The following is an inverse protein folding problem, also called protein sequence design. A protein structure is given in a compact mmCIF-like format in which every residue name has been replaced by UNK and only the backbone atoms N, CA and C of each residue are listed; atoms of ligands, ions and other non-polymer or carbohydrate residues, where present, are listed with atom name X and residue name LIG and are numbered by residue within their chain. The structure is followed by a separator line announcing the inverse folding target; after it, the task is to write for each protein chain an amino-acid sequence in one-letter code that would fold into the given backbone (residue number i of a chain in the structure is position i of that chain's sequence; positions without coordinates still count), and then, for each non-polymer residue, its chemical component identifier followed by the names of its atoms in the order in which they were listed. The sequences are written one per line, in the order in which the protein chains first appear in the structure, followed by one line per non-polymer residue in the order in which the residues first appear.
data_IF_489466744945
#
_entry.id   IF_489466744945
#
_cell.length_a   1.000
_cell.length_b   1.000
_cell.length_c   1.000
_cell.angle_alpha   90.00
_cell.angle_beta   90.00
_cell.angle_gamma   90.00
#
_symmetry.space_group_name_H-M   'P 1'
#
loop_
_entity.id
_entity.type
_entity.pdbx_description
1 polymer ?
#
# COMPACT_ATOMS: atom_id res chain seq x y z
N UNK A 1 -18.02 -6.79 -1.14
CA UNK A 1 -16.90 -6.28 -0.09
C UNK A 1 -17.23 -4.39 0.05
N UNK A 2 -18.19 -3.87 0.92
CA UNK A 2 -18.05 -2.32 0.70
C UNK A 2 -17.55 -1.97 1.73
N UNK A 3 -16.21 -1.39 1.46
CA UNK A 3 -15.08 -0.65 1.97
C UNK A 3 -15.60 0.11 2.76
N UNK A 4 -16.41 1.66 2.19
CA UNK A 4 -16.39 2.68 3.17
C UNK A 4 -17.41 2.35 3.83
N UNK A 5 -18.90 1.45 3.61
CA UNK A 5 -19.03 1.00 4.86
C UNK A 5 -18.32 0.44 6.15
N UNK A 6 -17.90 -1.00 5.77
CA UNK A 6 -16.59 -1.08 6.21
C UNK A 6 -15.47 -0.37 7.45
N UNK A 7 -15.07 0.82 7.07
CA UNK A 7 -14.19 1.81 7.63
C UNK A 7 -15.49 2.51 8.27
N UNK A 8 -16.70 2.74 8.05
CA UNK A 8 -17.34 3.60 9.12
C UNK A 8 -18.06 3.12 9.83
N UNK A 9 -18.19 1.52 9.79
CA UNK A 9 -18.15 0.97 11.33
C UNK A 9 -17.27 0.44 11.85
N UNK A 10 -16.12 0.73 11.35
CA UNK A 10 -14.98 0.00 12.67
C UNK A 10 -14.55 1.87 12.73
N UNK A 11 -14.80 2.95 12.47
CA UNK A 11 -14.41 4.49 12.60
C UNK A 11 -15.67 4.72 13.59
N UNK A 12 -16.74 4.79 13.95
CA UNK A 12 -17.94 4.70 14.50
C UNK A 12 -18.17 5.99 13.62
N UNK A 13 -18.39 6.06 12.70
CA UNK A 13 -18.75 7.38 11.52
C UNK A 13 -19.24 7.57 10.41
N UNK A 14 -20.17 8.29 10.83
CA UNK A 14 -20.83 8.38 8.90
C UNK A 14 -20.71 8.24 8.03
N UNK A 15 -21.01 7.17 6.71
CA UNK A 15 -20.56 7.06 5.63
C UNK A 15 -20.36 8.42 4.87
N UNK A 16 -21.09 9.54 5.30
CA UNK A 16 -20.75 10.52 4.27
C UNK A 16 -19.55 11.25 4.97
N UNK A 17 -18.86 11.47 6.22
CA UNK A 17 -17.61 11.55 6.95
C UNK A 17 -16.76 10.75 6.34
N UNK A 18 -16.66 9.91 5.91
CA UNK A 18 -15.72 8.99 5.54
C UNK A 18 -15.25 9.25 4.49
N UNK A 19 -16.59 9.12 3.35
CA UNK A 19 -16.65 9.36 1.95
C UNK A 19 -15.62 10.99 1.56
N UNK A 20 -16.13 11.90 2.45
CA UNK A 20 -15.52 13.14 2.10
C UNK A 20 -13.83 13.18 2.57
N UNK A 21 -13.26 12.47 3.72
CA UNK A 21 -12.24 12.00 4.35
C UNK A 21 -11.66 11.67 3.04
N UNK A 22 -12.02 10.24 2.85
CA UNK A 22 -11.44 9.83 1.67
C UNK A 22 -10.81 10.09 0.56
N UNK A 23 -11.73 11.36 0.42
CA UNK A 23 -11.63 12.02 -0.93
C UNK A 23 -10.47 13.03 -0.99
N UNK A 24 -10.17 13.70 -0.07
CA UNK A 24 -9.14 14.66 0.42
C UNK A 24 -7.70 13.59 1.08
N UNK A 25 -8.30 12.63 1.23
CA UNK A 25 -6.57 11.12 1.78
C UNK A 25 -5.60 11.23 0.75
N UNK A 26 -5.26 11.80 -0.52
CA UNK A 26 -4.28 11.73 -1.01
C UNK A 26 -3.32 12.96 -1.10
N UNK A 27 -3.37 13.93 -0.38
CA UNK A 27 -3.12 14.96 0.60
C UNK A 27 -2.46 14.79 1.76
N UNK A 28 -3.10 13.85 2.42
CA UNK A 28 -3.28 14.20 3.82
C UNK A 28 -1.85 13.14 4.40
N UNK A 29 -0.63 13.47 3.71
CA UNK A 29 0.78 12.79 3.86
C UNK A 29 1.30 13.70 4.63
N UNK A 30 2.36 13.58 5.44
CA UNK A 30 3.53 14.20 5.91
C UNK A 30 4.90 14.19 5.17
N UNK A 31 5.29 14.71 3.94
CA UNK A 31 6.60 14.59 3.77
C UNK A 31 7.81 15.22 3.90
N UNK A 32 8.70 14.00 4.48
CA UNK A 32 9.87 14.76 5.02
C UNK A 32 11.32 13.61 4.12
N UNK A 33 12.64 13.98 4.06
CA UNK A 33 13.54 13.48 3.95
C UNK A 33 13.95 12.30 5.36
N UNK A 34 14.97 11.57 4.90
CA UNK A 34 15.24 10.50 5.55
C UNK A 34 17.02 10.39 5.23
N UNK A 35 18.12 10.61 5.62
CA UNK A 35 19.15 10.61 4.96
C UNK A 35 19.14 8.30 4.84
N UNK A 36 20.09 8.24 3.20
CA UNK A 36 20.75 7.11 3.22
C UNK A 36 21.81 6.59 3.77
N UNK A 37 21.95 5.60 4.11
CA UNK A 37 23.63 4.83 4.58
C UNK A 37 24.46 5.07 3.68
N UNK A 38 24.01 4.85 2.54
CA UNK A 38 25.19 5.76 1.10
C UNK A 38 25.23 7.59 0.80
N UNK A 39 24.89 7.74 1.63
CA UNK A 39 24.53 9.37 1.25
C UNK A 39 23.55 9.63 0.29
N UNK A 40 22.98 10.86 0.48
CA UNK A 40 21.83 11.73 -0.33
C UNK A 40 20.39 11.21 1.00
N UNK A 41 19.43 11.80 -0.17
CA UNK A 41 18.08 11.63 1.02
C UNK A 41 16.70 10.40 0.53
N UNK A 42 16.28 9.52 1.51
CA UNK A 42 15.09 9.19 0.41
C UNK A 42 13.95 10.07 1.34
N UNK A 43 12.89 10.16 0.49
CA UNK A 43 11.70 11.17 0.67
C UNK A 43 10.85 10.12 1.19
N UNK A 44 10.40 10.47 2.39
CA UNK A 44 9.32 9.21 3.14
C UNK A 44 7.91 10.21 2.87
N UNK A 45 6.80 10.18 2.66
CA UNK A 45 5.57 10.04 3.00
C UNK A 45 4.91 9.47 3.71
N UNK A 46 4.86 9.93 4.93
CA UNK A 46 3.96 9.17 6.11
C UNK A 46 2.56 9.58 6.36
N UNK A 47 1.77 8.77 6.00
CA UNK A 47 0.13 8.82 5.99
C UNK A 47 -0.51 9.95 7.52
N UNK A 48 -1.37 10.06 7.38
CA UNK A 48 -1.87 10.74 8.65
C UNK A 48 -2.39 9.62 9.56
N UNK A 49 -2.30 9.47 10.97
CA UNK A 49 -2.67 8.32 12.07
C UNK A 49 -4.13 8.07 11.29
N UNK A 50 -5.17 9.25 11.31
CA UNK A 50 -6.28 8.89 10.64
C UNK A 50 -6.65 8.21 9.37
N UNK A 51 -5.52 8.53 8.52
CA UNK A 51 -5.52 7.84 6.91
C UNK A 51 -4.91 6.48 7.45
N UNK A 52 -4.02 6.02 8.09
CA UNK A 52 -3.03 5.18 8.73
C UNK A 52 -4.26 4.03 9.23
N UNK A 53 -5.22 4.50 10.12
CA UNK A 53 -6.05 3.75 10.72
C UNK A 53 -7.08 3.30 9.35
N UNK A 54 -7.58 3.99 8.39
CA UNK A 54 -8.60 3.58 7.55
C UNK A 54 -7.89 2.49 6.53
N UNK A 55 -6.61 2.65 6.16
CA UNK A 55 -5.90 1.76 5.05
C UNK A 55 -5.76 0.59 6.30
N UNK A 56 -5.23 0.53 7.17
CA UNK A 56 -5.36 -0.57 8.36
C UNK A 56 -6.36 -1.80 8.49
N UNK A 57 -7.97 -1.25 8.31
CA UNK A 57 -9.24 -1.58 8.31
C UNK A 57 -9.13 -2.31 6.84
N UNK A 58 -9.21 -1.41 5.74
CA UNK A 58 -8.87 -2.29 4.44
C UNK A 58 -8.09 -3.52 4.17
N UNK A 59 -6.97 -3.09 4.62
CA UNK A 59 -5.56 -4.24 4.21
C UNK A 59 -6.11 -5.35 5.45
N UNK A 60 -6.55 -5.71 6.20
CA UNK A 60 -7.11 -6.53 7.12
C UNK A 60 -8.09 -6.84 6.35
N UNK A 61 -8.86 -6.77 5.72
CA UNK A 61 -9.98 -7.45 4.86
C UNK A 61 -9.31 -8.02 3.71
N UNK A 62 -8.60 -7.11 2.57
CA UNK A 62 -7.41 -8.00 1.67
C UNK A 62 -6.71 -8.91 1.93
N UNK A 63 -6.06 -9.14 3.15
CA UNK A 63 -5.56 -9.96 3.34
C UNK A 63 -5.95 -10.91 3.62
N UNK A 64 -7.44 -11.29 3.95
CA UNK A 64 -8.28 -12.56 4.12
C UNK A 64 -8.41 -12.87 2.15
N UNK A 65 -8.35 -12.26 1.45
CA UNK A 65 -8.50 -12.43 0.25
C UNK A 65 -7.66 -12.96 -0.87
N UNK A 66 -6.79 -11.89 -0.34
CA UNK A 66 -5.51 -11.57 -1.31
C UNK A 66 -4.45 -12.74 -1.10
N UNK A 67 -3.78 -13.59 -2.49
CA UNK A 67 -3.25 -14.84 -2.15
C UNK A 67 -1.60 -14.06 -2.74
N UNK A 68 -0.59 -14.66 -1.82
CA UNK A 68 0.95 -14.12 -1.60
C UNK A 68 1.45 -15.32 -1.77
N UNK A 69 2.20 -15.17 -3.06
CA UNK A 69 3.08 -16.24 -3.65
C UNK A 69 3.90 -16.67 -2.90
N UNK A 70 4.30 -18.15 -2.18
CA UNK A 70 5.12 -18.78 -1.73
C UNK A 70 6.58 -18.56 -1.25
N UNK A 71 6.92 -17.75 -2.32
CA UNK A 71 8.40 -17.02 -2.59
C UNK A 71 8.48 -16.00 -1.71
N UNK A 72 7.41 -15.31 -1.40
CA UNK A 72 7.49 -13.75 -1.25
C UNK A 72 8.04 -13.78 0.26
N UNK A 73 8.34 -13.16 0.69
CA UNK A 73 9.32 -13.46 2.41
C UNK A 73 8.98 -11.96 2.96
N UNK A 74 9.04 -10.68 2.14
CA UNK A 74 9.03 -9.38 2.42
C UNK A 74 7.66 -9.12 2.75
N UNK A 75 7.43 -8.21 3.71
CA UNK A 75 5.99 -8.40 4.53
C UNK A 75 4.64 -9.41 4.93
N UNK A 76 5.21 -10.30 4.73
CA UNK A 76 4.42 -11.41 5.18
C UNK A 76 4.48 -11.82 6.65
N UNK A 77 3.49 -11.69 7.23
CA UNK A 77 3.12 -12.32 8.36
C UNK A 77 4.14 -13.91 8.95
N UNK A 78 4.48 -14.07 9.61
CA UNK A 78 4.96 -15.41 10.46
C UNK A 78 6.35 -15.52 9.09
N UNK A 79 6.89 -14.88 8.41
CA UNK A 79 8.18 -15.23 7.72
C UNK A 79 9.10 -14.22 8.22
N UNK A 80 10.76 -14.59 7.52
CA UNK A 80 11.57 -13.28 8.74
C UNK A 80 12.59 -13.75 7.05
N UNK A 81 13.44 -12.53 7.01
CA UNK A 81 14.64 -12.68 7.01
C UNK A 81 15.45 -13.53 6.84
N UNK A 82 15.38 -14.36 8.09
CA UNK A 82 15.99 -15.37 8.26
C UNK A 82 15.64 -16.64 7.63
N UNK A 83 14.67 -16.72 6.81
CA UNK A 83 13.41 -17.97 6.61
C UNK A 83 14.11 -17.84 4.88
N UNK A 84 14.18 -16.66 4.85
CA UNK A 84 14.83 -16.10 2.92
C UNK A 84 16.22 -16.51 2.87
N UNK A 85 16.73 -16.39 3.74
CA UNK A 85 18.36 -16.91 3.90
C UNK A 85 18.72 -18.42 4.04
N UNK A 86 17.47 -19.37 4.91
CA UNK A 86 17.92 -20.20 5.08
C UNK A 86 17.84 -21.40 3.57
N UNK A 87 16.94 -20.58 3.17
CA UNK A 87 16.25 -21.12 1.31
C UNK A 87 17.31 -21.05 0.50
N UNK A 88 18.59 -20.22 0.61
CA UNK A 88 19.52 -19.71 -0.56
C UNK A 88 20.78 -20.08 -0.34
N UNK A 89 21.16 -20.39 1.35
CA UNK A 89 22.39 -20.46 2.11
C UNK A 89 22.89 -21.68 1.10
N UNK A 90 22.84 -22.45 0.72
CA UNK A 90 23.42 -23.57 -0.72
C UNK A 90 24.01 -23.38 -1.79
N UNK A 91 23.28 -21.88 -2.51
CA UNK A 91 23.53 -21.68 -3.46
C UNK A 91 24.51 -20.87 -3.77
N UNK A 92 25.61 -22.03 -4.44
CA UNK A 92 26.87 -21.04 -4.86
C UNK A 92 27.00 -19.69 -5.68
N UNK A 93 25.91 -19.51 -6.52
CA UNK A 93 25.68 -18.27 -6.83
C UNK A 93 24.72 -17.40 -6.36
N UNK A 94 24.26 -15.91 -6.52
CA UNK A 94 22.67 -15.62 -6.84
C UNK A 94 23.41 -14.27 -7.19
N UNK A 95 21.98 -14.42 -7.99
CA UNK A 95 21.25 -13.32 -8.90
C UNK A 95 20.44 -11.75 -7.63
N UNK A 96 21.27 -11.05 -7.77
CA UNK A 96 20.85 -9.71 -7.22
C UNK A 96 20.03 -8.42 -8.32
N UNK A 97 18.76 -8.57 -7.77
CA UNK A 97 18.35 -7.41 -9.17
C UNK A 97 17.51 -6.82 -8.02
N UNK A 98 17.39 -5.04 -8.05
CA UNK A 98 16.99 -4.29 -7.20
C UNK A 98 16.40 -3.41 -8.50
N UNK A 99 14.58 -2.73 -8.02
CA UNK A 99 13.99 -2.19 -8.67
C UNK A 99 14.13 -0.55 -8.23
N UNK A 100 14.17 0.03 -9.26
CA UNK A 100 14.34 1.98 -9.00
C UNK A 100 13.12 2.59 -8.84
N UNK A 101 12.74 2.82 -7.74
CA UNK A 101 11.61 3.73 -6.95
C UNK A 101 10.47 2.70 -7.02
N UNK A 102 10.92 1.44 -6.92
CA UNK A 102 9.49 0.72 -6.77
C UNK A 102 8.25 1.26 -6.30
N UNK A 103 8.05 1.71 -5.01
CA UNK A 103 7.10 1.81 -4.58
C UNK A 103 6.21 2.91 -4.83
N UNK A 104 6.98 4.26 -5.90
CA UNK A 104 6.82 5.80 -6.28
C UNK A 104 6.16 5.27 -7.87
N UNK A 105 6.74 4.02 -8.65
CA UNK A 105 6.31 3.29 -9.78
C UNK A 105 5.56 2.73 -9.61
N UNK A 106 4.61 1.95 -8.26
CA UNK A 106 3.18 1.38 -8.09
C UNK A 106 2.40 2.63 -8.07
N UNK A 107 1.46 2.39 -9.17
CA UNK A 107 -0.01 3.35 -9.81
C UNK A 107 -1.19 2.49 -9.98
N UNK A 108 -2.23 3.66 -9.08
CA UNK A 108 -3.66 2.77 -9.16
C UNK A 108 -4.09 1.62 -10.34
N UNK A 109 -3.34 1.88 -11.33
CA UNK A 109 -3.84 1.02 -12.69
C UNK A 109 -3.40 -0.45 -12.22
N UNK A 110 -1.89 -0.46 -11.74
CA UNK A 110 -1.92 -1.71 -10.97
C UNK A 110 -2.08 -2.29 -9.42
N UNK A 111 -2.95 -1.56 -8.76
CA UNK A 111 -3.98 -2.11 -7.64
C UNK A 111 -5.06 -2.60 -8.36
N UNK A 112 -6.14 -2.03 -9.55
CA UNK A 112 -6.96 -2.42 -10.09
C UNK A 112 -6.51 -3.78 -10.99
N UNK A 113 -5.78 -3.87 -11.59
CA UNK A 113 -4.79 -4.78 -12.14
C UNK A 113 -5.06 -6.40 -11.18
N UNK A 114 -4.50 -5.91 -10.12
CA UNK A 114 -3.91 -6.93 -8.93
C UNK A 114 -5.56 -7.13 -8.54
N UNK A 115 -6.36 -6.62 -8.15
CA UNK A 115 -7.64 -7.09 -7.67
C UNK A 115 -8.46 -7.49 -8.24
N UNK A 116 -8.55 -7.32 -10.35
CA UNK A 116 -9.08 -8.28 -11.01
C UNK A 116 -8.61 -9.73 -11.19
N UNK A 117 -7.37 -9.67 -11.05
CA UNK A 117 -6.54 -10.81 -11.39
C UNK A 117 -6.85 -11.76 -10.42
N UNK A 118 -7.28 -11.27 -9.16
CA UNK A 118 -7.80 -11.80 -7.96
C UNK A 118 -9.46 -12.19 -8.26
N UNK A 119 -9.71 -12.03 -8.54
CA UNK A 119 -11.60 -11.73 -8.57
C UNK A 119 -12.30 -11.19 -7.84
N UNK A 120 -11.86 -10.06 -7.43
CA UNK A 120 -12.26 -9.11 -6.74
C UNK A 120 -13.01 -7.73 -7.26
N UNK A 121 -13.23 -8.31 -8.42
CA UNK A 121 -13.91 -7.28 -9.58
C UNK A 121 -15.35 -6.16 -8.55
N UNK A 122 -15.95 -6.75 -7.64
CA UNK A 122 -17.06 -6.18 -6.54
C UNK A 122 -16.27 -5.10 -6.70
N UNK A 123 -15.14 -5.11 -5.81
CA UNK A 123 -14.14 -3.50 -5.22
C UNK A 123 -13.30 -2.60 -6.68
N UNK A 124 -13.58 -3.00 -7.49
CA UNK A 124 -13.27 -2.04 -8.92
C UNK A 124 -14.76 -1.20 -9.11
N UNK A 125 -15.77 -1.24 -8.36
CA UNK A 125 -16.76 -0.31 -8.13
C UNK A 125 -16.88 0.67 -7.68
N UNK A 126 -15.80 0.62 -6.57
CA UNK A 126 -15.12 1.54 -5.43
C UNK A 126 -13.83 1.82 -5.68
N UNK A 127 -13.39 1.75 -7.18
CA UNK A 127 -11.92 2.06 -7.52
C UNK A 127 -10.95 3.27 -7.40
N UNK A 128 -12.23 4.02 -7.47
CA UNK A 128 -11.53 5.78 -7.03
C UNK A 128 -11.63 6.13 -5.63
N UNK A 129 -12.50 5.61 -4.66
CA UNK A 129 -12.12 5.97 -3.17
C UNK A 129 -11.10 4.89 -2.72
N UNK A 130 -10.73 3.47 -3.19
CA UNK A 130 -9.65 3.02 -3.16
C UNK A 130 -8.42 3.36 -3.35
N UNK A 131 -8.00 3.96 -4.62
CA UNK A 131 -7.31 4.81 -5.26
C UNK A 131 -6.65 5.85 -4.55
N UNK A 132 -7.80 6.56 -4.23
CA UNK A 132 -7.21 7.77 -3.19
C UNK A 132 -7.09 7.21 -1.78
N UNK A 133 -7.66 6.04 -1.14
CA UNK A 133 -7.37 5.70 -0.22
C UNK A 133 -5.88 5.29 -0.06
N UNK A 134 -5.37 4.55 -0.93
CA UNK A 134 -3.79 3.87 -1.15
C UNK A 134 -2.82 4.51 -1.44
N UNK A 135 -3.13 5.59 -2.21
CA UNK A 135 -2.12 6.69 -2.95
C UNK A 135 -2.06 7.71 -2.68
N UNK A 136 -0.97 8.65 -3.13
CA UNK A 136 -0.56 10.39 -2.38
C UNK A 136 -0.45 10.67 -3.29
N UNK A 137 -0.48 12.22 -3.47
CA UNK A 137 -0.05 13.27 -4.44
C UNK A 137 1.36 13.30 -4.29
N UNK A 138 2.57 13.75 -4.54
CA UNK A 138 3.74 14.15 -4.64
C UNK A 138 3.37 15.59 -4.49
N UNK A 139 2.44 16.37 -5.73
CA UNK A 139 2.64 17.65 -5.51
C UNK A 139 0.98 17.62 -6.00
N UNK A 140 0.45 19.12 -5.88
CA UNK A 140 -0.98 19.40 -6.85
C UNK A 140 -1.35 18.87 -8.41
N UNK A 141 -0.09 18.55 -9.16
CA UNK A 141 -0.05 18.03 -10.28
C UNK A 141 0.66 16.92 -10.51
N UNK A 142 1.20 16.27 -9.89
CA UNK A 142 1.26 14.62 -9.70
C UNK A 142 0.53 13.80 -10.27
N UNK A 143 0.87 12.56 -10.76
CA UNK A 143 -0.32 11.14 -10.65
C UNK A 143 -0.21 10.95 -9.09
N UNK A 144 -1.39 10.23 -8.89
CA UNK A 144 -1.47 9.14 -7.98
C UNK A 144 -0.20 8.31 -7.39
N UNK A 145 0.26 7.98 -6.64
CA UNK A 145 2.02 6.76 -6.75
C UNK A 145 1.91 6.42 -5.40
N UNK A 146 1.91 5.29 -4.87
CA UNK A 146 2.22 4.84 -3.32
C UNK A 146 3.35 5.23 -2.88
N UNK A 147 3.50 5.71 -1.80
CA UNK A 147 4.35 6.33 -0.96
C UNK A 147 4.92 5.37 0.01
N UNK A 148 6.50 5.86 0.20
CA UNK A 148 7.36 4.84 0.98
C UNK A 148 6.83 5.63 2.47
N UNK A 149 6.41 5.18 3.72
CA UNK A 149 5.87 5.46 5.14
C UNK A 149 5.66 4.72 6.09
#
# INVERSE_FOLDING_TARGET
MDIIKKIADETLMPVSKVSAFIFTAPYRYKVYPIPKRNGGFREIAQPSRALKFMQRIVIAELEKVLKVHENAYAYVKGRSIKDNVEKHQRNSYILKVDFCDFFNSISPCDLELCLKNNGLDSLLSSKELLNKLFFYKKSKRSALSMSIG
#
